data_IF_201041573284
#
_entry.id   IF_201041573284
#
_cell.length_a   1.000
_cell.length_b   1.000
_cell.length_c   1.000
_cell.angle_alpha   90.00
_cell.angle_beta   90.00
_cell.angle_gamma   90.00
#
_symmetry.space_group_name_H-M   'P 1'
#
loop_
_entity.id
_entity.type
_entity.pdbx_description
1 polymer ?
#
# COMPACT_ATOMS: atom_id res chain seq x y z
N UNK A 1 16.38 34.45 42.58
CA UNK A 1 14.98 33.67 43.12
C UNK A 1 14.33 34.15 41.63
N UNK A 2 14.53 33.33 40.35
CA UNK A 2 14.20 31.82 40.00
C UNK A 2 12.66 31.68 39.93
N UNK A 3 11.86 31.41 38.89
CA UNK A 3 12.30 30.70 37.85
C UNK A 3 11.95 30.74 36.61
N UNK A 4 12.39 30.44 35.10
CA UNK A 4 12.00 30.71 34.22
C UNK A 4 10.79 30.11 33.30
N UNK A 5 9.96 30.61 32.52
CA UNK A 5 9.11 30.22 31.23
C UNK A 5 9.12 28.53 31.35
N UNK A 6 8.23 28.31 31.48
CA UNK A 6 7.60 27.26 30.44
C UNK A 6 7.60 27.02 29.53
N UNK A 7 8.60 26.69 28.21
CA UNK A 7 8.34 26.42 27.10
C UNK A 7 9.04 25.73 26.48
N UNK A 8 8.90 23.88 26.41
CA UNK A 8 9.86 23.65 25.74
C UNK A 8 9.00 22.00 25.67
N UNK A 9 8.02 21.80 24.93
CA UNK A 9 7.60 20.71 23.88
C UNK A 9 6.79 20.99 22.85
N UNK A 10 7.80 22.06 21.98
CA UNK A 10 7.22 21.97 20.43
C UNK A 10 7.80 20.52 19.95
N UNK A 11 7.08 19.35 19.65
CA UNK A 11 7.49 18.50 18.73
C UNK A 11 6.32 19.10 17.60
N UNK A 12 6.65 20.11 16.88
CA UNK A 12 6.38 19.94 15.57
C UNK A 12 6.41 19.08 14.72
N UNK A 13 5.71 18.45 14.27
CA UNK A 13 5.64 17.70 13.33
C UNK A 13 6.58 17.62 12.63
N UNK A 14 7.47 16.97 12.56
CA UNK A 14 8.32 16.27 11.54
C UNK A 14 7.56 15.37 10.96
N UNK A 15 6.37 15.54 9.91
CA UNK A 15 6.19 14.60 9.04
C UNK A 15 6.70 14.90 7.80
N UNK A 16 7.78 14.76 7.84
CA UNK A 16 9.00 14.85 6.92
C UNK A 16 8.45 14.38 5.42
N UNK A 17 7.47 15.25 4.82
CA UNK A 17 6.96 14.94 3.25
C UNK A 17 6.24 13.28 3.10
N UNK A 18 5.40 13.13 4.02
CA UNK A 18 4.91 11.67 3.37
C UNK A 18 3.59 12.03 2.26
N UNK A 19 3.93 11.45 1.10
CA UNK A 19 2.76 11.76 0.79
C UNK A 19 1.64 10.53 0.64
N UNK A 20 0.54 11.35 0.22
CA UNK A 20 -0.58 10.86 0.68
C UNK A 20 -0.46 9.14 0.23
N UNK A 21 0.45 8.69 -0.53
CA UNK A 21 0.82 7.78 -1.42
C UNK A 21 1.87 7.07 -1.04
N UNK A 22 1.94 5.37 -1.00
CA UNK A 22 3.20 4.91 -0.70
C UNK A 22 3.35 3.66 -2.03
N UNK A 23 4.06 3.09 -2.42
CA UNK A 23 4.36 2.07 -3.20
C UNK A 23 5.13 0.92 -2.29
N UNK A 24 5.05 -0.47 -2.81
CA UNK A 24 5.81 -0.79 -1.92
C UNK A 24 5.26 -2.64 -2.65
N UNK A 25 6.38 -3.43 -2.71
CA UNK A 25 6.50 -4.97 -2.81
C UNK A 25 5.91 -5.86 -1.61
N UNK A 26 5.36 -6.95 -2.00
CA UNK A 26 4.78 -7.82 -0.93
C UNK A 26 4.84 -9.23 -1.55
N UNK A 27 4.42 -10.21 -0.60
CA UNK A 27 3.93 -11.39 -0.83
C UNK A 27 2.67 -11.61 -0.06
N UNK A 28 1.98 -11.99 -0.79
CA UNK A 28 0.04 -12.58 0.03
C UNK A 28 -0.04 -13.09 0.49
N UNK A 29 -0.58 -13.35 1.68
CA UNK A 29 -0.28 -14.02 2.70
C UNK A 29 -1.84 -14.58 3.11
N UNK A 30 -2.72 -13.60 2.34
CA UNK A 30 -4.36 -14.09 2.70
C UNK A 30 -5.10 -13.06 2.41
N UNK A 31 -5.90 -13.15 1.27
CA UNK A 31 -7.07 -12.69 0.40
C UNK A 31 -8.13 -12.80 1.53
N UNK A 32 -8.74 -11.89 1.63
CA UNK A 32 -10.42 -11.71 2.02
C UNK A 32 -11.43 -12.48 1.50
N UNK A 33 -12.08 -12.97 2.35
CA UNK A 33 -13.07 -13.52 1.49
C UNK A 33 -14.26 -12.96 0.21
N UNK A 34 -14.51 -11.54 0.30
CA UNK A 34 -15.08 -10.77 -0.56
C UNK A 34 -14.42 -10.07 -1.24
N UNK A 35 -12.68 -10.29 -1.37
CA UNK A 35 -11.77 -9.22 -2.09
C UNK A 35 -11.89 -7.88 -1.72
N UNK A 36 -12.31 -7.63 -0.59
CA UNK A 36 -12.33 -5.89 0.42
C UNK A 36 -10.98 -5.82 1.21
N UNK A 37 -10.17 -7.12 1.32
CA UNK A 37 -8.93 -6.65 2.16
C UNK A 37 -8.09 -7.77 1.69
N UNK A 38 -6.99 -7.32 2.04
CA UNK A 38 -5.83 -8.31 1.19
C UNK A 38 -4.72 -8.30 2.71
N UNK A 39 -4.28 -9.22 3.20
CA UNK A 39 -3.27 -9.62 3.87
C UNK A 39 -1.57 -9.75 3.23
N UNK A 40 -0.63 -8.99 3.19
CA UNK A 40 0.14 -8.75 2.58
C UNK A 40 1.63 -8.73 3.29
N UNK A 41 2.28 -9.57 3.36
CA UNK A 41 3.83 -9.43 4.33
C UNK A 41 4.41 -8.45 3.27
N UNK A 42 4.67 -7.24 3.24
CA UNK A 42 5.36 -6.43 2.63
C UNK A 42 6.79 -5.59 3.29
N UNK A 43 7.31 -5.31 1.99
CA UNK A 43 8.56 -5.05 2.25
C UNK A 43 8.35 -3.13 2.75
N UNK A 44 9.53 -2.39 3.03
CA UNK A 44 9.84 -1.25 2.73
C UNK A 44 8.27 -0.01 2.17
N UNK A 45 7.74 0.82 2.79
CA UNK A 45 6.67 1.32 1.83
C UNK A 45 7.20 2.30 1.67
N UNK A 46 7.94 2.85 0.74
CA UNK A 46 8.52 4.20 0.12
C UNK A 46 7.27 5.39 -0.14
N UNK A 47 7.59 6.68 0.09
CA UNK A 47 6.41 7.62 0.30
C UNK A 47 5.33 8.08 1.64
N UNK A 48 5.16 6.87 2.35
CA UNK A 48 4.65 7.10 3.60
C UNK A 48 5.54 5.92 4.97
N UNK A 49 6.72 6.39 4.49
CA UNK A 49 7.94 6.25 5.81
C UNK A 49 7.58 4.63 6.58
N UNK A 50 7.01 3.93 6.05
CA UNK A 50 6.69 2.49 6.44
C UNK A 50 7.33 0.97 6.31
N UNK A 51 7.58 0.78 7.49
CA UNK A 51 9.19 -0.20 7.25
C UNK A 51 9.00 -1.76 6.68
N UNK A 52 9.54 -2.93 6.76
CA UNK A 52 8.63 -4.05 6.14
C UNK A 52 7.58 -4.68 7.53
N UNK A 53 6.71 -5.03 7.20
CA UNK A 53 6.00 -5.62 8.24
C UNK A 53 4.86 -6.44 7.55
N UNK A 54 4.18 -7.83 8.13
CA UNK A 54 3.04 -7.65 7.64
C UNK A 54 1.64 -7.61 8.29
N UNK A 55 0.76 -6.69 6.97
CA UNK A 55 -0.44 -5.88 7.79
C UNK A 55 -1.28 -6.65 6.35
N UNK A 56 -2.69 -6.04 7.12
CA UNK A 56 -4.08 -6.24 6.62
C UNK A 56 -3.88 -4.77 5.73
N UNK A 57 -4.34 -4.73 3.98
CA UNK A 57 -5.09 -3.48 3.70
C UNK A 57 -6.26 -3.40 3.23
N UNK A 58 -6.76 -2.62 3.37
CA UNK A 58 -8.46 -2.19 2.93
C UNK A 58 -8.22 -2.28 1.22
N UNK A 59 -9.25 -2.59 0.29
CA UNK A 59 -9.07 -2.89 -1.59
C UNK A 59 -9.81 -1.52 -1.92
N UNK A 60 -9.37 -0.32 -2.83
CA UNK A 60 -10.13 0.64 -2.81
C UNK A 60 -11.49 -0.55 -4.45
N UNK A 61 -12.39 -0.05 -4.21
CA UNK A 61 -13.42 -0.95 -4.95
C UNK A 61 -13.17 -1.01 -6.28
N UNK A 62 -12.28 -0.19 -6.96
CA UNK A 62 -11.87 0.04 -8.44
C UNK A 62 -10.98 -1.39 -8.73
N UNK A 63 -10.13 -1.91 -7.56
CA UNK A 63 -9.02 -3.45 -7.54
C UNK A 63 -9.45 -4.19 -7.90
N UNK A 64 -9.02 -4.76 -8.94
CA UNK A 64 -10.04 -6.50 -9.27
C UNK A 64 -9.02 -6.88 -8.59
N UNK A 65 -9.35 -8.57 -7.47
CA UNK A 65 -8.43 -9.27 -7.28
C UNK A 65 -8.44 -10.89 -7.41
N UNK A 66 -9.41 -10.85 -8.35
CA UNK A 66 -9.76 -12.04 -9.31
C UNK A 66 -8.85 -12.98 -9.85
N UNK A 67 -7.55 -13.09 -9.97
CA UNK A 67 -6.43 -14.18 -9.94
C UNK A 67 -5.27 -13.70 -9.04
N UNK A 68 -5.32 -13.38 -7.73
CA UNK A 68 -4.59 -13.56 -6.79
C UNK A 68 -4.58 -14.46 -5.99
N UNK A 69 -3.50 -15.21 -5.02
CA UNK A 69 -3.74 -16.34 -4.37
C UNK A 69 -2.30 -16.21 -2.97
N UNK A 70 -2.68 -16.56 -2.22
CA UNK A 70 -1.32 -16.80 -1.10
C UNK A 70 -0.56 -17.56 -1.17
N UNK A 71 1.13 -16.79 -1.46
CA UNK A 71 2.18 -16.91 -1.37
C UNK A 71 2.64 -16.02 -3.33
N UNK A 72 1.80 -15.42 -3.52
CA UNK A 72 1.84 -14.41 -5.05
C UNK A 72 2.99 -13.29 -4.79
N UNK A 73 3.88 -13.05 -5.21
CA UNK A 73 4.81 -11.75 -5.15
C UNK A 73 3.98 -10.56 -6.42
N UNK A 74 3.36 -9.46 -5.38
CA UNK A 74 2.59 -8.84 -5.90
C UNK A 74 3.78 -6.84 -5.60
N UNK A 75 3.29 -6.30 -6.80
CA UNK A 75 3.77 -4.87 -6.28
C UNK A 75 2.29 -4.17 -6.17
N UNK A 76 1.61 -3.37 -5.41
CA UNK A 76 0.80 -2.52 -4.92
C UNK A 76 1.32 -0.83 -4.47
N UNK A 77 0.34 -0.09 -5.34
CA UNK A 77 0.31 1.36 -4.44
C UNK A 77 -0.75 1.40 -3.31
N UNK A 78 -0.50 1.60 -2.27
CA UNK A 78 -1.31 2.34 -1.10
C UNK A 78 -1.68 3.59 -0.98
N UNK A 79 -2.49 3.95 -0.79
CA UNK A 79 -3.49 5.60 -0.44
C UNK A 79 -3.17 5.58 0.86
N UNK A 80 -2.85 6.55 1.96
CA UNK A 80 -3.14 6.77 3.17
C UNK A 80 -4.44 7.94 3.17
N UNK A 81 -5.61 7.60 3.41
CA UNK A 81 -7.01 8.05 3.39
C UNK A 81 -6.53 9.34 4.94
N UNK A 82 -7.00 10.55 4.72
CA UNK A 82 -7.03 11.40 5.44
C UNK A 82 -7.51 11.50 7.01
N UNK A 83 -8.63 10.22 7.40
CA UNK A 83 -8.87 9.19 7.97
C UNK A 83 -7.62 8.65 8.76
N UNK A 84 -6.59 8.24 8.35
CA UNK A 84 -5.36 7.69 8.71
C UNK A 84 -5.53 6.10 8.17
N UNK A 85 -6.61 5.56 7.27
CA UNK A 85 -7.13 4.16 7.08
C UNK A 85 -6.23 4.12 5.38
N UNK A 86 -5.57 2.76 5.09
CA UNK A 86 -4.46 2.71 4.59
C UNK A 86 -5.59 1.64 3.11
N UNK A 87 -5.67 2.38 2.05
CA UNK A 87 -6.33 1.20 0.97
C UNK A 87 -5.20 1.15 -0.51
N UNK A 88 -5.43 0.06 -0.71
CA UNK A 88 -4.83 -0.28 -2.02
C UNK A 88 -5.17 0.03 -3.18
N UNK A 89 -4.95 1.03 -4.00
CA UNK A 89 -5.23 1.69 -5.01
C UNK A 89 -5.23 1.27 -6.78
N UNK A 90 -3.94 0.21 -6.02
CA UNK A 90 -3.44 -0.62 -7.08
C UNK A 90 -2.77 -1.56 -7.13
N UNK A 91 -2.82 -2.65 -7.86
CA UNK A 91 -1.91 -4.05 -6.98
C UNK A 91 -1.76 -4.80 -8.87
N UNK A 92 -0.39 -5.68 -8.90
CA UNK A 92 -0.41 -5.86 -9.75
C UNK A 92 0.75 -7.36 -9.77
N UNK A 93 0.34 -8.57 -9.93
CA UNK A 93 1.12 -9.45 -9.89
C UNK A 93 2.44 -9.51 -10.69
N UNK A 94 3.36 -9.12 -9.58
CA UNK A 94 4.79 -9.17 -10.64
C UNK A 94 5.87 -10.68 -10.58
N UNK A 95 5.26 -11.87 -10.19
CA UNK A 95 5.20 -13.30 -10.32
C UNK A 95 5.27 -13.98 -11.51
N UNK A 96 4.20 -13.48 -12.46
CA UNK A 96 3.28 -14.26 -13.33
C UNK A 96 3.07 -12.97 -14.69
N UNK A 97 2.83 -11.75 -14.24
CA UNK A 97 2.99 -11.10 -15.53
C UNK A 97 4.01 -10.10 -15.70
N UNK A 98 5.33 -10.01 -15.18
CA UNK A 98 6.37 -8.66 -15.18
C UNK A 98 6.11 -7.69 -14.70
N UNK A 99 6.91 -6.36 -14.50
CA UNK A 99 6.69 -5.01 -14.80
C UNK A 99 5.62 -4.26 -15.51
N UNK A 100 5.34 -4.92 -16.60
CA UNK A 100 4.27 -4.28 -17.68
C UNK A 100 3.14 -4.03 -17.40
N UNK A 101 2.66 -5.25 -16.10
CA UNK A 101 1.07 -5.43 -16.00
C UNK A 101 0.07 -4.50 -15.83
N UNK A 102 0.86 -3.49 -15.23
CA UNK A 102 -0.23 -1.76 -14.85
C UNK A 102 -0.28 -1.49 -16.20
N UNK A 103 0.23 -1.59 -17.33
CA UNK A 103 0.45 -0.87 -18.77
C UNK A 103 -0.84 -2.07 -19.64
N UNK A 104 -0.64 -3.26 -19.32
CA UNK A 104 -1.66 -4.18 -20.39
C UNK A 104 -2.74 -4.20 -20.06
N UNK A 105 -3.59 -3.37 -19.13
CA UNK A 105 -4.98 -3.32 -18.99
C UNK A 105 -5.68 -2.37 -19.88
N UNK A 106 -4.88 -2.29 -21.14
CA UNK A 106 -5.40 -1.41 -21.72
C UNK A 106 -5.98 -2.14 -23.29
N UNK A 107 -5.17 -3.93 -23.30
CA UNK A 107 -5.08 -4.21 -24.75
C UNK A 107 -5.81 -5.55 -24.03
N UNK A 108 -7.82 -5.89 -24.20
CA UNK A 108 -8.59 -6.65 -24.67
C UNK A 108 -9.40 -6.43 -25.70
N UNK A 109 -8.15 -6.01 -26.88
CA UNK A 109 -8.53 -6.18 -28.49
C UNK A 109 -7.79 -7.47 -29.05
N UNK A 110 -8.18 -8.97 -28.56
CA UNK A 110 -7.50 -10.04 -29.44
C UNK A 110 -8.17 -11.31 -28.95
N UNK A 111 -9.52 -11.43 -28.79
CA UNK A 111 -10.28 -12.61 -29.30
C UNK A 111 -10.66 -12.83 -30.65
N UNK A 112 -9.81 -13.92 -31.22
CA UNK A 112 -9.95 -14.40 -32.53
C UNK A 112 -11.02 -13.94 -33.71
#
# INVERSE_FOLDING_TARGET
MEMADGEMMDHSDHDMGSSDTGHATGVIKSVGAQGDFLTIDHGPIDGIGMGAMTMGFDIAGDVDLSGFEDGDTVSFMVKKGRDGSYRITAICDTGTAGDECLAGMMDHSGHE
#
